data_IF_592064502540
#
_entry.id   IF_592064502540
#
_cell.length_a   1.000
_cell.length_b   1.000
_cell.length_c   1.000
_cell.angle_alpha   90.00
_cell.angle_beta   90.00
_cell.angle_gamma   90.00
#
_symmetry.space_group_name_H-M   'P 1'
#
loop_
_entity.id
_entity.type
_entity.pdbx_description
1 polymer ?
#
# COMPACT_ATOMS: atom_id res chain seq x y z
N UNK A 1 -17.17 -5.08 -5.73
CA UNK A 1 -16.31 -5.02 -4.48
C UNK A 1 -17.39 -5.61 -3.24
N UNK A 2 -17.19 -6.45 -2.49
CA UNK A 2 -17.41 -6.93 -1.39
C UNK A 2 -16.97 -6.07 -0.49
N UNK A 3 -15.74 -6.16 -0.38
CA UNK A 3 -15.44 -5.14 0.84
C UNK A 3 -15.10 -3.25 0.52
N UNK A 4 -15.73 -2.81 1.42
CA UNK A 4 -15.90 -0.91 1.43
C UNK A 4 -14.88 -0.57 1.50
N UNK A 5 -13.81 -0.69 1.97
CA UNK A 5 -12.04 -0.44 1.65
C UNK A 5 -12.08 -0.45 -0.16
N UNK A 6 -12.59 -1.41 -0.90
CA UNK A 6 -12.11 -1.33 -2.07
C UNK A 6 -13.11 -0.41 -2.94
N UNK A 7 -14.10 0.25 -2.35
CA UNK A 7 -14.58 1.31 -3.37
C UNK A 7 -14.43 2.87 -2.99
N UNK A 8 -14.42 3.62 -3.44
CA UNK A 8 -14.50 4.84 -3.49
C UNK A 8 -15.66 5.46 -3.25
N UNK A 9 -15.89 5.69 -2.00
CA UNK A 9 -17.77 5.97 -2.02
C UNK A 9 -17.81 7.00 -1.16
N UNK A 10 -18.73 8.23 -0.96
CA UNK A 10 -19.14 9.04 0.06
C UNK A 10 -20.60 8.82 0.92
N UNK A 11 -20.80 8.89 2.10
CA UNK A 11 -21.47 8.78 2.88
C UNK A 11 -22.43 10.18 2.89
N UNK A 12 -23.56 10.21 2.68
CA UNK A 12 -24.50 11.25 3.15
C UNK A 12 -25.44 10.74 3.92
N UNK A 13 -25.81 10.89 4.93
CA UNK A 13 -26.84 10.18 5.74
C UNK A 13 -26.96 9.02 6.19
N UNK A 14 -28.23 8.47 5.58
CA UNK A 14 -28.06 7.27 5.24
C UNK A 14 -27.59 7.05 4.18
N UNK A 15 -27.58 7.50 3.06
CA UNK A 15 -26.96 7.03 1.30
C UNK A 15 -25.64 6.79 1.29
N UNK A 16 -25.11 6.09 0.87
CA UNK A 16 -23.88 5.85 0.27
C UNK A 16 -23.95 5.69 -1.38
N UNK A 17 -22.89 6.72 -1.65
CA UNK A 17 -23.16 6.82 -3.42
C UNK A 17 -21.23 6.48 -3.49
N UNK A 18 -21.20 5.28 -4.38
CA UNK A 18 -20.08 4.56 -4.80
C UNK A 18 -19.68 5.03 -6.30
N UNK A 19 -18.49 5.82 -5.98
CA UNK A 19 -17.75 6.22 -7.66
C UNK A 19 -17.09 4.70 -8.20
N UNK A 20 -16.36 4.76 -7.74
CA UNK A 20 -15.12 3.70 -8.32
C UNK A 20 -15.45 2.21 -7.23
N UNK A 21 -15.22 1.08 -7.83
CA UNK A 21 -15.02 -0.35 -7.43
C UNK A 21 -13.21 -0.35 -8.07
N UNK A 22 -12.52 -0.54 -7.09
CA UNK A 22 -11.18 -0.96 -7.06
C UNK A 22 -10.92 -2.59 -7.26
N UNK A 23 -10.40 -3.16 -8.21
CA UNK A 23 -9.66 -4.59 -8.36
C UNK A 23 -9.60 -5.54 -6.43
N UNK A 24 -10.29 -6.21 -5.91
CA UNK A 24 -9.96 -6.43 -4.80
C UNK A 24 -9.25 -8.14 -4.70
N UNK A 25 -9.91 -8.65 -6.22
CA UNK A 25 -9.07 -9.94 -6.48
C UNK A 25 -8.91 -10.36 -7.80
N UNK A 26 -7.99 -11.26 -8.34
CA UNK A 26 -7.57 -12.26 -9.26
C UNK A 26 -7.32 -12.95 -8.92
N UNK A 27 -7.87 -14.07 -9.99
CA UNK A 27 -7.78 -15.52 -9.69
C UNK A 27 -7.53 -15.79 -11.49
N UNK A 28 -6.01 -16.54 -11.24
CA UNK A 28 -6.02 -17.21 -12.16
C UNK A 28 -6.47 -18.93 -12.40
N UNK A 29 -6.27 -19.66 -13.91
CA UNK A 29 -7.13 -20.86 -14.27
C UNK A 29 -6.40 -21.86 -13.43
N UNK A 30 -4.81 -21.85 -13.01
CA UNK A 30 -4.62 -22.84 -12.21
C UNK A 30 -5.10 -23.01 -10.62
N UNK A 31 -5.71 -21.76 -10.36
CA UNK A 31 -6.30 -21.68 -9.09
C UNK A 31 -5.32 -20.52 -8.13
N UNK A 32 -4.54 -20.05 -8.57
CA UNK A 32 -3.75 -18.84 -7.87
C UNK A 32 -4.12 -17.80 -7.64
N UNK A 33 -4.71 -17.11 -6.60
CA UNK A 33 -5.30 -16.14 -6.56
C UNK A 33 -4.16 -14.94 -6.15
N UNK A 34 -4.87 -13.54 -6.19
CA UNK A 34 -3.81 -12.35 -5.63
C UNK A 34 -5.20 -11.58 -5.02
N UNK A 35 -4.75 -11.31 -3.92
CA UNK A 35 -5.68 -10.34 -3.02
C UNK A 35 -5.34 -9.15 -2.52
N UNK A 36 -6.28 -8.08 -2.91
CA UNK A 36 -5.76 -6.56 -2.85
C UNK A 36 -6.47 -5.89 -2.03
N UNK A 37 -5.62 -5.46 -0.88
CA UNK A 37 -6.14 -4.40 0.47
C UNK A 37 -5.96 -3.12 0.23
N UNK A 38 -7.02 -2.41 0.61
CA UNK A 38 -7.05 -0.91 0.61
C UNK A 38 -7.21 -0.44 1.77
N UNK A 39 -6.85 0.99 1.89
CA UNK A 39 -7.37 1.46 3.40
C UNK A 39 -7.50 3.09 2.65
N UNK A 40 -8.70 3.35 3.47
CA UNK A 40 -9.28 4.75 3.48
C UNK A 40 -8.18 5.56 4.17
N UNK A 41 -8.31 6.81 3.53
CA UNK A 41 -7.89 8.21 4.78
C UNK A 41 -8.62 8.26 6.05
N UNK A 42 -7.27 8.66 6.97
CA UNK A 42 -7.47 8.48 8.28
C UNK A 42 -7.21 10.00 8.81
N UNK A 43 -7.35 10.92 8.05
CA UNK A 43 -7.19 12.52 8.57
C UNK A 43 -6.04 12.48 9.53
N UNK A 44 -4.98 11.36 9.62
CA UNK A 44 -4.06 11.63 10.74
C UNK A 44 -3.24 12.49 10.41
N UNK A 45 -2.11 13.19 10.84
CA UNK A 45 -1.67 14.49 11.05
C UNK A 45 -2.11 15.64 9.78
N UNK A 46 -3.27 15.90 9.59
CA UNK A 46 -4.27 16.90 8.98
C UNK A 46 -3.83 18.49 10.49
N UNK A 47 -3.82 17.93 11.64
CA UNK A 47 -3.40 19.43 12.24
C UNK A 47 -2.49 19.71 12.16
N UNK A 48 -1.36 19.23 11.96
CA UNK A 48 -0.14 19.69 11.56
C UNK A 48 0.33 20.71 10.49
N UNK A 49 -0.81 20.24 9.27
CA UNK A 49 -0.90 21.59 8.69
C UNK A 49 -1.27 22.86 8.98
N UNK A 50 -1.34 24.03 8.20
CA UNK A 50 -0.98 25.28 8.72
C UNK A 50 -1.41 26.34 7.34
N UNK A 51 -2.06 27.57 7.68
CA UNK A 51 -2.43 28.39 6.64
C UNK A 51 -3.67 28.13 6.28
N UNK A 52 -3.65 28.69 4.78
CA UNK A 52 -5.39 28.78 4.04
C UNK A 52 -5.62 27.20 4.47
N UNK A 53 -5.03 26.35 3.46
CA UNK A 53 -5.20 25.11 2.94
C UNK A 53 -5.85 23.97 4.51
N UNK A 54 -5.10 24.19 5.46
CA UNK A 54 -5.49 23.83 6.87
C UNK A 54 -6.82 24.05 7.29
N UNK A 55 -7.41 25.44 7.26
CA UNK A 55 -8.84 25.88 7.70
C UNK A 55 -9.41 25.58 6.70
N UNK A 56 -9.32 25.16 4.77
CA UNK A 56 -10.25 24.96 4.35
C UNK A 56 -10.53 23.23 4.31
N UNK A 57 -9.44 22.84 4.71
CA UNK A 57 -9.98 21.16 5.17
C UNK A 57 -10.70 20.69 6.50
N UNK A 58 -10.34 22.06 7.59
CA UNK A 58 -10.64 21.65 8.63
C UNK A 58 -12.25 21.07 8.82
N UNK A 59 -12.80 19.74 9.75
CA UNK A 59 -14.03 18.95 10.21
C UNK A 59 -15.09 18.74 8.40
N UNK A 60 -14.42 18.89 7.33
CA UNK A 60 -14.48 18.09 6.13
C UNK A 60 -14.04 16.55 6.34
N UNK A 61 -14.90 15.92 5.78
CA UNK A 61 -14.59 14.12 5.75
C UNK A 61 -13.47 13.78 4.47
N UNK A 62 -12.65 12.95 4.92
CA UNK A 62 -11.46 12.76 3.79
C UNK A 62 -11.14 11.36 3.44
N UNK A 63 -12.58 10.46 4.45
CA UNK A 63 -12.01 9.07 4.44
C UNK A 63 -12.97 8.68 2.82
N UNK A 64 -13.00 9.52 1.81
CA UNK A 64 -13.70 8.48 0.53
C UNK A 64 -12.23 8.55 -0.16
N UNK A 65 -11.10 8.93 0.28
CA UNK A 65 -10.07 8.05 -0.49
C UNK A 65 -9.17 6.83 -0.19
N UNK A 66 -9.03 6.03 -0.96
CA UNK A 66 -8.70 4.76 -1.14
C UNK A 66 -6.68 4.61 -1.68
N UNK A 67 -5.97 3.67 -0.29
CA UNK A 67 -4.71 3.62 -1.05
C UNK A 67 -4.83 2.13 -0.68
N UNK A 68 -4.02 1.48 -2.11
CA UNK A 68 -3.70 0.65 -2.31
C UNK A 68 -2.27 0.03 -0.73
N UNK A 69 -2.75 -0.76 -0.21
CA UNK A 69 -1.96 -1.16 1.12
C UNK A 69 -1.11 -2.40 0.93
N UNK A 70 -1.63 -3.38 0.39
CA UNK A 70 -1.00 -4.59 0.32
C UNK A 70 -1.74 -5.51 -1.00
N UNK A 71 -1.07 -6.27 -1.60
CA UNK A 71 -0.93 -7.54 -2.15
C UNK A 71 -0.53 -8.84 -2.05
N UNK A 72 -1.56 -9.50 -1.58
CA UNK A 72 -1.14 -11.01 -1.04
C UNK A 72 -1.24 -11.85 -2.04
N UNK A 73 -0.44 -12.79 -2.43
CA UNK A 73 -0.31 -13.76 -3.26
C UNK A 73 0.25 -14.82 -3.17
N UNK A 74 0.51 -16.23 -3.68
CA UNK A 74 1.21 -17.06 -3.56
C UNK A 74 0.35 -18.27 -2.38
N UNK A 75 -1.32 -18.52 -2.70
CA UNK A 75 -2.02 -19.28 -2.00
C UNK A 75 -1.05 -20.68 -1.86
N UNK A 76 -1.35 -21.27 -0.57
CA UNK A 76 -0.89 -22.69 -0.27
C UNK A 76 -1.56 -23.71 -0.64
N UNK A 77 -2.81 -23.55 -0.70
CA UNK A 77 -4.21 -24.21 -1.66
C UNK A 77 -4.53 -23.56 -2.63
N UNK A 78 -4.37 -24.69 -3.79
CA UNK A 78 -4.99 -23.83 -5.42
C UNK A 78 -6.90 -24.21 -4.97
N UNK A 79 -7.33 -23.16 -5.24
CA UNK A 79 -8.65 -22.59 -5.13
C UNK A 79 -8.95 -21.75 -6.39
N UNK A 80 -9.84 -22.42 -7.08
CA UNK A 80 -11.00 -21.42 -8.17
C UNK A 80 -12.27 -21.24 -8.04
N UNK A 81 -12.51 -21.04 -6.85
CA UNK A 81 -13.89 -20.04 -6.41
C UNK A 81 -13.51 -18.62 -5.98
N UNK A 82 -13.97 -17.47 -6.69
CA UNK A 82 -13.74 -16.42 -6.91
C UNK A 82 -14.41 -15.95 -5.12
N UNK A 83 -13.71 -14.95 -4.83
CA UNK A 83 -14.18 -14.16 -3.28
C UNK A 83 -13.73 -14.66 -1.96
N UNK A 84 -12.44 -15.66 -2.05
CA UNK A 84 -11.61 -16.38 -1.35
C UNK A 84 -11.63 -15.56 0.28
N UNK A 85 -12.17 -14.32 0.59
CA UNK A 85 -12.42 -13.43 1.68
C UNK A 85 -13.08 -14.15 2.39
N UNK A 86 -14.51 -14.73 1.59
CA UNK A 86 -16.01 -15.09 2.21
C UNK A 86 -15.93 -16.38 2.27
N UNK A 87 -14.64 -17.50 1.89
CA UNK A 87 -14.77 -18.74 1.91
C UNK A 87 -14.98 -18.93 3.56
N UNK A 88 -15.14 -20.01 3.75
CA UNK A 88 -14.77 -20.66 5.52
C UNK A 88 -13.63 -20.72 5.51
N UNK A 89 -12.85 -21.32 4.79
CA UNK A 89 -11.04 -21.50 5.31
C UNK A 89 -10.62 -20.26 4.13
N UNK A 90 -9.73 -19.41 4.76
CA UNK A 90 -9.32 -18.38 3.89
C UNK A 90 -7.75 -18.88 3.71
N UNK A 91 -7.18 -18.80 2.59
CA UNK A 91 -5.87 -19.46 2.46
C UNK A 91 -4.44 -19.06 2.76
N UNK A 92 -3.73 -19.35 3.39
CA UNK A 92 -2.50 -18.93 3.66
C UNK A 92 -1.89 -18.68 2.49
N UNK A 93 -0.67 -17.03 2.46
CA UNK A 93 -0.47 -16.22 1.91
C UNK A 93 1.17 -16.57 1.79
N UNK A 94 1.94 -17.01 1.12
CA UNK A 94 3.22 -17.06 0.92
C UNK A 94 4.16 -15.87 0.75
N UNK A 95 3.37 -15.07 0.36
CA UNK A 95 3.94 -13.19 -0.20
C UNK A 95 3.00 -12.34 0.02
N UNK A 96 3.68 -11.14 0.72
CA UNK A 96 3.02 -9.96 0.65
C UNK A 96 4.15 -8.68 -0.13
N UNK A 97 3.24 -7.86 -1.04
CA UNK A 97 3.61 -6.82 -1.60
C UNK A 97 2.85 -5.60 -0.56
N UNK A 98 4.18 -4.92 0.25
CA UNK A 98 3.11 -3.96 0.97
C UNK A 98 3.35 -2.57 0.21
N UNK A 99 2.67 -1.56 0.28
CA UNK A 99 2.79 -0.12 -0.12
C UNK A 99 2.73 0.78 0.91
N UNK A 100 4.15 1.40 1.54
CA UNK A 100 4.20 1.85 2.27
C UNK A 100 4.44 3.36 2.40
N UNK A 101 2.70 4.04 3.44
CA UNK A 101 3.39 5.61 2.78
C UNK A 101 3.85 6.61 4.08
N UNK A 102 4.45 5.86 4.46
CA UNK A 102 5.77 6.45 5.84
C UNK A 102 5.48 6.02 7.19
N UNK A 103 4.98 4.88 6.88
CA UNK A 103 4.95 3.84 8.19
C UNK A 103 6.24 3.33 8.65
N UNK A 104 7.07 2.44 7.52
CA UNK A 104 8.17 2.03 7.64
C UNK A 104 9.34 2.75 7.58
N UNK A 105 10.11 2.90 8.21
CA UNK A 105 11.69 3.49 8.29
C UNK A 105 12.16 3.95 6.69
N UNK A 106 12.65 4.56 6.07
CA UNK A 106 12.76 5.07 4.44
C UNK A 106 13.75 5.79 4.21
N UNK A 107 15.04 5.67 5.30
CA UNK A 107 15.99 5.20 5.16
C UNK A 107 17.07 4.54 4.55
N UNK A 108 17.76 4.84 3.48
CA UNK A 108 18.59 3.81 2.63
C UNK A 108 19.20 2.75 3.43
N UNK A 109 19.69 3.10 4.68
CA UNK A 109 20.70 2.00 5.78
C UNK A 109 19.76 1.22 6.85
N UNK A 110 18.48 1.65 6.76
CA UNK A 110 18.03 0.49 7.40
C UNK A 110 16.76 -0.33 7.13
N UNK A 111 16.70 -1.41 7.45
CA UNK A 111 15.97 -3.06 6.51
C UNK A 111 14.61 -2.47 7.26
N UNK A 112 13.59 -1.96 6.94
CA UNK A 112 12.05 -1.94 6.99
C UNK A 112 11.60 -2.82 7.62
N UNK A 113 10.89 -3.03 8.82
CA UNK A 113 9.71 -4.20 9.23
C UNK A 113 8.98 -4.39 8.55
N UNK A 114 8.22 -5.32 9.31
CA UNK A 114 6.97 -5.60 8.21
C UNK A 114 5.79 -4.74 9.36
N UNK A 115 5.28 -4.01 8.58
CA UNK A 115 4.01 -2.81 9.00
C UNK A 115 2.77 -3.85 9.50
N UNK A 116 2.65 -4.11 10.84
CA UNK A 116 1.94 -4.79 11.43
C UNK A 116 0.76 -3.95 12.07
N UNK A 117 0.19 -2.54 11.82
CA UNK A 117 -0.45 -1.90 12.31
C UNK A 117 -0.69 -0.71 11.08
N UNK A 118 -1.15 -0.78 10.20
CA UNK A 118 -0.95 0.19 8.19
C UNK A 118 -2.01 1.26 8.97
N UNK A 119 -1.58 2.33 8.26
CA UNK A 119 -2.55 3.78 8.51
C UNK A 119 -2.00 4.07 9.96
N UNK A 120 -1.08 3.76 11.07
CA UNK A 120 -0.97 4.17 12.45
C UNK A 120 -0.32 5.42 12.05
N UNK A 121 0.34 5.60 11.26
CA UNK A 121 1.81 6.55 11.21
C UNK A 121 1.96 7.18 9.70
N UNK A 122 0.57 8.00 9.14
CA UNK A 122 0.67 8.43 7.92
C UNK A 122 1.31 9.97 7.73
N UNK A 123 2.57 10.29 7.13
CA UNK A 123 3.10 11.57 6.74
C UNK A 123 1.64 12.19 5.85
N UNK A 124 1.75 13.35 5.82
CA UNK A 124 0.93 14.38 5.09
C UNK A 124 2.16 14.31 3.96
N UNK A 125 0.93 14.56 2.16
CA UNK A 125 2.62 14.70 1.11
C UNK A 125 2.84 16.28 1.44
N UNK A 126 3.80 17.12 0.56
CA UNK A 126 4.06 17.99 0.87
C UNK A 126 2.85 19.36 -0.42
N UNK A 127 2.44 18.43 -1.59
CA UNK A 127 1.26 19.05 -2.01
C UNK A 127 -0.01 18.65 -2.08
N UNK A 128 -0.56 18.08 -1.21
CA UNK A 128 -2.22 17.49 -0.77
C UNK A 128 -2.73 18.24 -2.26
N UNK A 129 -3.66 17.33 -2.68
CA UNK A 129 -4.53 17.65 -3.33
C UNK A 129 -6.01 17.48 -3.13
N UNK A 130 -6.98 17.68 -3.95
CA UNK A 130 -8.54 17.44 -3.85
C UNK A 130 -9.15 18.00 -5.42
N UNK A 131 -10.05 16.69 -5.62
CA UNK A 131 -11.03 17.02 -6.40
C UNK A 131 -12.60 16.88 -5.97
N UNK A 132 -13.44 17.28 -7.08
CA UNK A 132 -14.27 17.07 -7.36
C UNK A 132 -15.48 16.38 -8.32
N UNK A 133 -14.31 15.33 -8.90
CA UNK A 133 -14.76 14.93 -9.90
C UNK A 133 -16.18 14.12 -9.91
N UNK A 134 -16.84 13.26 -9.05
CA UNK A 134 -17.37 12.70 -8.02
C UNK A 134 -19.10 12.93 -8.14
N UNK A 135 -18.93 14.45 -7.85
CA UNK A 135 -19.44 15.60 -7.21
C UNK A 135 -19.32 15.01 -5.04
N UNK A 136 -18.64 14.32 -4.77
CA UNK A 136 -18.05 14.98 -3.72
C UNK A 136 -16.98 15.16 -3.49
N UNK A 137 -15.86 15.15 -2.45
CA UNK A 137 -14.71 15.38 -2.30
C UNK A 137 -14.06 14.22 -2.11
N UNK A 138 -13.13 13.84 -3.17
CA UNK A 138 -11.66 13.42 -3.22
C UNK A 138 -10.42 14.24 -2.79
N UNK A 139 -9.70 13.50 -1.39
CA UNK A 139 -8.51 14.44 -1.05
C UNK A 139 -7.27 13.10 -1.47
N UNK A 140 -6.18 13.57 -2.08
CA UNK A 140 -4.87 12.64 -1.83
C UNK A 140 -4.04 13.43 -1.06
N UNK A 141 -4.10 13.04 -0.03
CA UNK A 141 -3.12 13.71 1.16
C UNK A 141 -1.56 12.86 1.31
N UNK A 142 -1.56 11.38 1.15
CA UNK A 142 -0.54 10.66 0.79
C UNK A 142 0.50 10.23 -0.36
N UNK A 143 1.55 10.05 -0.39
CA UNK A 143 2.97 9.66 -0.91
C UNK A 143 3.22 8.38 -0.54
N UNK A 144 3.10 7.75 -1.47
CA UNK A 144 3.72 6.26 -1.40
C UNK A 144 5.68 6.21 -1.43
N UNK A 145 5.98 6.01 -0.43
CA UNK A 145 7.49 6.31 -0.27
C UNK A 145 8.22 4.88 -0.63
N UNK A 146 7.43 3.72 -0.24
CA UNK A 146 8.19 2.40 -0.86
C UNK A 146 7.30 1.37 -0.71
N UNK A 147 7.66 0.16 -1.96
CA UNK A 147 7.35 -1.10 -1.97
C UNK A 147 7.69 -2.24 -1.32
N UNK A 148 7.57 -2.51 -0.15
CA UNK A 148 8.19 -4.45 0.20
C UNK A 148 7.42 -5.29 0.56
N UNK A 149 8.24 -5.76 -0.32
CA UNK A 149 8.20 -7.34 -0.83
C UNK A 149 8.72 -8.69 0.53
N UNK A 150 7.84 -8.73 1.04
CA UNK A 150 8.19 -10.03 2.26
C UNK A 150 7.67 -11.69 1.90
N UNK A 151 8.28 -12.41 2.31
CA UNK A 151 7.76 -13.38 2.41
C UNK A 151 7.94 -14.91 3.89
N UNK A 152 6.40 -15.80 3.40
CA UNK A 152 6.31 -15.71 4.84
C UNK A 152 6.85 -17.66 4.52
N UNK A 153 7.76 -17.90 3.83
CA UNK A 153 7.98 -18.81 3.56
C UNK A 153 9.80 -19.08 3.51
N UNK A 154 10.68 -19.75 4.51
CA UNK A 154 11.66 -19.95 4.41
C UNK A 154 12.46 -20.40 3.09
N UNK A 155 13.33 -19.50 2.46
CA UNK A 155 14.21 -19.84 1.79
C UNK A 155 14.92 -20.86 1.70
N UNK A 156 14.76 -21.93 1.65
CA UNK A 156 16.06 -22.82 2.22
C UNK A 156 16.66 -23.77 0.59
N UNK A 157 18.18 -23.63 0.16
CA UNK A 157 18.18 -23.77 -0.70
C UNK A 157 17.94 -25.80 -0.62
N UNK A 158 17.12 -26.44 -1.69
CA UNK A 158 17.19 -27.70 -1.85
C UNK A 158 16.09 -28.63 -1.00
N UNK A 159 14.76 -27.92 -0.18
CA UNK A 159 13.71 -28.15 0.87
C UNK A 159 12.71 -29.07 -0.52
N UNK A 160 12.85 -30.18 -0.60
CA UNK A 160 11.89 -31.07 -1.09
C UNK A 160 10.70 -31.28 -0.22
N UNK A 161 10.67 -30.45 1.24
CA UNK A 161 9.37 -30.73 1.53
C UNK A 161 8.45 -29.64 1.43
N UNK A 162 7.73 -30.00 2.34
CA UNK A 162 6.26 -28.93 2.34
C UNK A 162 6.39 -27.44 2.67
N UNK A 163 5.88 -26.58 1.78
CA UNK A 163 7.00 -24.83 2.07
C UNK A 163 5.68 -25.03 3.58
N UNK A 164 6.76 -24.25 4.67
CA UNK A 164 6.19 -24.10 6.16
C UNK A 164 6.21 -22.91 6.11
N UNK A 165 5.17 -22.30 6.64
CA UNK A 165 5.07 -20.77 7.02
C UNK A 165 6.13 -20.27 8.31
N UNK A 166 6.47 -19.53 8.17
CA UNK A 166 7.39 -18.35 9.29
C UNK A 166 5.89 -17.96 10.20
N UNK A 167 6.67 -17.67 11.91
CA UNK A 167 5.89 -16.65 12.20
C UNK A 167 6.02 -15.33 12.12
N UNK A 168 7.13 -14.93 11.27
CA UNK A 168 7.54 -13.49 11.06
C UNK A 168 8.24 -13.68 9.39
N UNK A 169 7.52 -12.99 8.74
CA UNK A 169 7.47 -12.85 7.54
C UNK A 169 9.08 -12.18 7.28
N UNK A 170 9.79 -12.53 6.04
CA UNK A 170 11.19 -12.24 5.75
C UNK A 170 11.18 -11.12 4.96
N UNK A 171 11.56 -9.48 4.82
CA UNK A 171 11.93 -8.78 3.65
C UNK A 171 12.82 -8.89 2.84
N UNK A 172 12.40 -9.35 1.56
CA UNK A 172 13.36 -9.94 0.42
C UNK A 172 14.08 -8.74 -0.26
N UNK A 173 12.59 -7.65 -0.80
CA UNK A 173 13.15 -7.09 -1.81
C UNK A 173 12.32 -5.56 -1.32
N UNK A 174 12.63 -4.17 -1.32
CA UNK A 174 12.81 -3.43 -1.25
C UNK A 174 12.31 -2.30 -2.98
N UNK A 175 11.67 -1.28 -2.84
CA UNK A 175 11.88 -0.30 -4.13
C UNK A 175 11.83 0.92 -2.99
N UNK A 176 12.70 1.14 -3.20
CA UNK A 176 12.30 2.90 -2.24
C UNK A 176 12.63 4.17 -3.37
N UNK A 177 11.65 4.79 -3.07
CA UNK A 177 10.98 6.09 -4.30
C UNK A 177 11.49 7.41 -3.60
N UNK A 178 12.45 8.29 -4.01
CA UNK A 178 12.87 9.35 -3.45
C UNK A 178 11.79 10.07 -4.48
N UNK A 179 11.71 11.88 -3.89
CA UNK A 179 11.17 12.67 -3.74
C UNK A 179 11.37 14.43 -3.45
N UNK A 180 11.64 15.05 -4.55
CA UNK A 180 11.62 16.64 -4.30
C UNK A 180 10.28 16.87 -4.34
N UNK A 181 9.62 16.95 -2.92
CA UNK A 181 8.56 17.64 -2.63
C UNK A 181 8.50 18.71 -2.36
N UNK A 182 7.53 19.66 -3.25
CA UNK A 182 7.30 21.35 -3.21
C UNK A 182 6.26 21.26 -2.90
N UNK A 183 5.63 22.39 -2.32
CA UNK A 183 4.20 22.96 -2.20
C UNK A 183 2.96 22.83 -3.43
N UNK A 184 3.96 22.76 -4.70
CA UNK A 184 3.37 22.83 -5.87
C UNK A 184 3.08 21.63 -6.61
N UNK A 185 4.24 20.72 -6.22
CA UNK A 185 4.30 19.04 -6.89
C UNK A 185 5.77 18.60 -6.34
N UNK A 186 5.18 16.87 -5.76
CA UNK A 186 5.92 16.02 -5.74
C UNK A 186 6.57 15.39 -6.50
N UNK A 187 8.07 15.65 -6.61
CA UNK A 187 8.68 14.99 -8.06
C UNK A 187 8.94 13.50 -8.05
N UNK A 188 9.38 12.81 -8.22
CA UNK A 188 10.31 11.47 -8.06
C UNK A 188 11.49 11.50 -8.47
N UNK A 189 12.30 11.85 -8.04
CA UNK A 189 13.64 12.33 -8.46
C UNK A 189 14.90 10.42 -8.50
N UNK A 190 14.65 9.84 -7.86
CA UNK A 190 15.02 8.60 -8.10
C UNK A 190 14.03 7.09 -7.20
N UNK A 191 14.70 6.07 -7.57
CA UNK A 191 13.77 4.79 -7.65
C UNK A 191 15.08 3.55 -7.51
N UNK A 192 15.26 3.31 -5.78
CA UNK A 192 15.97 2.57 -5.35
C UNK A 192 15.61 0.83 -5.54
N UNK A 193 16.16 0.00 -6.11
CA UNK A 193 15.54 -1.56 -6.26
C UNK A 193 16.88 -2.17 -5.21
N UNK A 194 16.81 -2.39 -3.77
CA UNK A 194 17.34 -3.32 -2.71
C UNK A 194 17.17 -4.47 -2.66
N UNK A 195 17.99 -5.54 -2.83
CA UNK A 195 17.58 -7.00 -2.40
C UNK A 195 17.80 -7.11 -1.07
N UNK A 196 17.60 -8.27 -0.17
CA UNK A 196 17.60 -8.52 1.13
C UNK A 196 18.00 -10.05 1.31
N UNK A 197 19.40 -10.35 1.70
CA UNK A 197 19.27 -11.87 2.11
C UNK A 197 19.80 -12.24 3.54
N UNK A 198 18.80 -12.45 4.48
CA UNK A 198 19.32 -12.20 5.83
C UNK A 198 19.30 -10.39 6.61
N UNK A 199 20.47 -10.37 6.65
CA UNK A 199 21.07 -9.08 7.50
C UNK A 199 21.83 -8.24 6.05
N UNK A 200 22.28 -9.26 5.19
CA UNK A 200 22.96 -8.62 4.21
C UNK A 200 21.57 -7.65 2.97
N UNK A 201 22.13 -6.75 2.37
CA UNK A 201 21.62 -5.91 1.83
C UNK A 201 22.48 -5.07 0.28
N UNK A 202 21.74 -5.48 -0.83
CA UNK A 202 22.19 -5.30 -2.16
C UNK A 202 21.53 -4.68 -2.76
N UNK A 203 22.52 -3.44 -3.13
CA UNK A 203 22.04 -2.11 -3.99
C UNK A 203 21.98 -2.16 -5.52
N UNK A 204 20.81 -1.72 -6.01
CA UNK A 204 21.61 -1.86 -7.49
C UNK A 204 21.43 -0.30 -7.62
N UNK A 205 22.31 0.27 -8.93
CA UNK A 205 21.92 1.64 -9.14
C UNK A 205 21.02 2.24 -9.40
N UNK A 206 20.28 3.30 -9.14
CA UNK A 206 19.06 3.75 -8.75
C UNK A 206 18.37 4.20 -10.41
N UNK A 207 17.79 4.36 -10.56
CA UNK A 207 16.58 4.68 -11.86
C UNK A 207 16.83 6.47 -10.94
N UNK A 208 17.08 7.21 -11.69
CA UNK A 208 17.12 8.59 -11.61
C UNK A 208 16.47 9.44 -12.85
N UNK A 209 15.70 10.47 -12.05
CA UNK A 209 14.02 11.25 -12.84
C UNK A 209 14.83 12.74 -13.03
N UNK A 210 14.97 13.21 -14.55
CA UNK A 210 15.13 14.65 -14.54
C UNK A 210 13.87 15.14 -15.21
N UNK A 211 13.35 16.99 -14.99
CA UNK A 211 12.62 17.34 -15.81
C UNK A 211 12.97 18.60 -15.83
N UNK A 212 12.22 19.09 -17.30
CA UNK A 212 12.82 19.76 -18.08
C UNK A 212 11.84 20.90 -17.48
N UNK A 213 12.20 22.30 -16.73
CA UNK A 213 11.89 23.30 -16.25
C UNK A 213 10.93 24.17 -17.46
#
# INVERSE_FOLDING_TARGET
>A
GHNENARLQHRQGASTWVAEWFLEESVAANGEHVLYEYLSENDKSLNTLTGPTAVAWQGRDSSTHRYLQRARYGNLTDDRVPYVLQQTVVPEWLFDLVFDYGEADTRLTTTPLYPRTPGSEWPLRADPTSNYRYGFEERTLRLCHQVLMFHWCADGPGNSGPVLLQDEPVLVQRLQLEYNQQPAASLLTAAHVIGYAGADAQFNPPLEFAYST
#
